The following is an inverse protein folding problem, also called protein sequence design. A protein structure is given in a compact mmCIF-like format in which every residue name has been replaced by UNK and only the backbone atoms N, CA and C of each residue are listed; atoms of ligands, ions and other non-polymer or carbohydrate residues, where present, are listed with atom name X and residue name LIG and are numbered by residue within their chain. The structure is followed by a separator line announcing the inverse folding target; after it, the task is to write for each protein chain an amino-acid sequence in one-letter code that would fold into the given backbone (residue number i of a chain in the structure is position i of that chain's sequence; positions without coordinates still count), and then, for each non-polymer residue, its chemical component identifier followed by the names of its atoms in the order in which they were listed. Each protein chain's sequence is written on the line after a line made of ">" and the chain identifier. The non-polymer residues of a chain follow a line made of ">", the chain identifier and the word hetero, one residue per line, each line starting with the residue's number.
data_IF_584942655306
#
_entry.id   IF_584942655306
#
_cell.length_a   1.000
_cell.length_b   1.000
_cell.length_c   1.000
_cell.angle_alpha   90.00
_cell.angle_beta   90.00
_cell.angle_gamma   90.00
#
_symmetry.space_group_name_H-M   'P 1'
#
loop_
_entity.id
_entity.type
_entity.pdbx_description
1 polymer ?
#
# COMPACT_ATOMS: atom_id res chain seq x y z
N UNK A 1 -31.46 -25.07 -31.82
CA UNK A 1 -30.50 -25.77 -33.27
C UNK A 1 -29.08 -24.32 -33.68
N UNK A 2 -28.15 -24.92 -33.59
CA UNK A 2 -27.04 -24.63 -33.88
C UNK A 2 -25.75 -26.10 -33.98
N UNK A 3 -25.72 -27.00 -35.30
CA UNK A 3 -24.43 -28.08 -35.37
C UNK A 3 -23.58 -26.87 -35.99
N UNK A 4 -22.41 -26.71 -35.22
CA UNK A 4 -21.35 -26.10 -35.97
C UNK A 4 -20.44 -27.46 -36.43
N UNK A 5 -20.32 -27.25 -38.06
CA UNK A 5 -19.55 -28.64 -38.51
C UNK A 5 -17.83 -28.45 -37.73
N UNK A 6 -17.68 -30.20 -37.10
CA UNK A 6 -16.29 -29.99 -36.30
C UNK A 6 -15.32 -29.86 -37.38
N UNK A 7 -13.98 -29.88 -36.75
CA UNK A 7 -12.50 -29.97 -37.37
C UNK A 7 -12.49 -30.90 -37.83
N UNK A 8 -12.00 -31.20 -39.35
CA UNK A 8 -11.34 -32.07 -39.86
C UNK A 8 -9.75 -32.11 -39.52
N UNK A 9 -9.52 -33.17 -38.30
CA UNK A 9 -7.90 -33.32 -38.05
C UNK A 9 -7.23 -34.48 -38.51
N UNK A 10 -6.85 -33.96 -39.41
CA UNK A 10 -5.96 -34.76 -40.87
C UNK A 10 -4.58 -35.24 -40.46
N UNK A 11 -4.19 -34.41 -39.21
CA UNK A 11 -2.79 -34.38 -39.15
C UNK A 11 -2.19 -35.44 -38.12
N UNK A 12 -3.58 -36.84 -37.80
CA UNK A 12 -2.73 -37.68 -36.68
C UNK A 12 -2.32 -38.74 -37.36
N UNK A 13 -1.18 -39.29 -36.59
CA UNK A 13 -0.50 -40.61 -36.92
C UNK A 13 -1.47 -41.61 -37.11
N UNK A 14 -1.53 -42.19 -38.59
CA UNK A 14 -1.87 -43.46 -39.00
C UNK A 14 -1.08 -45.05 -38.51
N UNK A 15 -1.88 -45.62 -37.56
CA UNK A 15 -1.50 -46.66 -37.26
C UNK A 15 -1.37 -48.02 -38.83
N UNK A 16 -0.43 -48.81 -39.35
CA UNK A 16 -1.20 -49.67 -40.16
C UNK A 16 -2.57 -50.37 -40.39
N UNK A 17 -3.11 -50.85 -40.94
CA UNK A 17 -4.15 -51.75 -41.49
C UNK A 17 -3.70 -53.00 -40.74
N UNK A 18 -4.51 -53.20 -39.64
CA UNK A 18 -4.76 -54.79 -38.75
C UNK A 18 -3.62 -54.78 -37.46
N UNK A 19 -2.79 -53.18 -37.09
CA UNK A 19 -1.99 -53.38 -36.21
C UNK A 19 -2.36 -53.58 -35.08
N UNK A 20 -3.50 -53.19 -34.50
CA UNK A 20 -4.86 -53.91 -33.27
C UNK A 20 -5.00 -54.81 -33.23
N UNK A 21 -5.34 -55.34 -34.85
CA UNK A 21 -6.00 -57.02 -34.55
C UNK A 21 -4.72 -58.17 -34.61
N UNK A 22 -3.11 -57.44 -34.51
CA UNK A 22 -2.32 -58.78 -34.57
C UNK A 22 -1.56 -58.10 -33.61
N UNK A 23 -1.39 -57.20 -32.98
CA UNK A 23 -0.87 -56.42 -31.65
C UNK A 23 -0.93 -57.26 -30.28
N UNK A 24 -2.03 -58.19 -30.08
CA UNK A 24 -2.15 -58.52 -28.66
C UNK A 24 -1.70 -60.25 -29.00
N UNK A 25 -1.33 -60.87 -30.79
CA UNK A 25 -1.01 -62.08 -30.82
C UNK A 25 0.82 -62.03 -30.53
N UNK A 26 0.98 -60.95 -31.14
CA UNK A 26 2.32 -60.71 -31.33
C UNK A 26 2.96 -60.59 -30.09
N UNK A 27 2.02 -59.81 -28.81
CA UNK A 27 3.00 -59.19 -27.88
C UNK A 27 2.75 -60.73 -26.89
N UNK A 28 1.57 -61.49 -26.94
CA UNK A 28 1.72 -62.45 -26.14
C UNK A 28 3.28 -63.65 -27.03
N UNK A 29 3.28 -63.65 -28.21
CA UNK A 29 4.37 -64.17 -28.74
C UNK A 29 5.49 -64.08 -28.17
N UNK A 30 6.20 -62.62 -28.39
CA UNK A 30 6.89 -62.25 -27.47
C UNK A 30 7.27 -62.15 -25.97
N UNK A 31 6.03 -62.38 -25.32
CA UNK A 31 6.36 -62.68 -23.81
C UNK A 31 6.46 -64.40 -23.32
N UNK A 32 6.05 -64.77 -24.55
CA UNK A 32 6.03 -66.30 -24.50
C UNK A 32 7.59 -66.96 -25.01
N UNK A 33 8.03 -66.13 -25.94
CA UNK A 33 9.17 -66.19 -26.26
C UNK A 33 10.46 -65.27 -25.51
N UNK A 34 10.23 -64.34 -24.63
CA UNK A 34 11.09 -64.73 -23.95
C UNK A 34 11.28 -65.20 -22.29
N UNK A 35 11.41 -66.67 -22.35
CA UNK A 35 11.12 -67.41 -21.78
C UNK A 35 12.98 -67.66 -21.62
N UNK A 36 13.54 -67.32 -22.39
CA UNK A 36 15.25 -67.47 -21.88
C UNK A 36 15.49 -66.31 -20.75
N UNK A 37 15.33 -66.48 -19.60
CA UNK A 37 15.92 -65.71 -18.32
C UNK A 37 16.36 -64.52 -18.52
N UNK A 38 16.22 -63.65 -19.46
CA UNK A 38 16.78 -61.92 -19.84
C UNK A 38 15.69 -60.65 -18.71
N UNK A 39 15.14 -61.05 -18.70
CA UNK A 39 13.90 -60.54 -17.60
C UNK A 39 13.60 -60.72 -16.32
N UNK A 40 14.43 -62.06 -16.00
CA UNK A 40 14.31 -62.01 -14.63
C UNK A 40 15.64 -62.01 -14.27
N UNK A 41 16.88 -62.81 -14.97
CA UNK A 41 18.31 -62.57 -14.58
C UNK A 41 18.70 -61.08 -14.38
N UNK A 42 18.31 -60.05 -14.86
CA UNK A 42 18.77 -58.51 -14.57
C UNK A 42 17.71 -57.76 -13.54
N UNK A 43 16.75 -58.50 -12.83
CA UNK A 43 16.12 -57.57 -11.79
C UNK A 43 17.04 -57.79 -10.25
N UNK A 44 18.45 -57.10 -10.58
CA UNK A 44 19.19 -56.42 -9.43
C UNK A 44 17.97 -55.37 -9.13
N UNK A 45 17.03 -55.40 -7.93
CA UNK A 45 16.73 -54.12 -7.84
C UNK A 45 18.00 -53.32 -7.52
N UNK A 46 17.93 -52.20 -8.38
CA UNK A 46 19.23 -51.56 -7.85
C UNK A 46 19.31 -50.84 -6.62
N UNK A 47 19.01 -51.43 -5.86
CA UNK A 47 18.63 -50.40 -4.65
C UNK A 47 19.51 -51.65 -3.58
N UNK A 48 20.46 -52.02 -3.95
CA UNK A 48 21.01 -52.75 -2.88
C UNK A 48 21.43 -51.63 -2.04
N UNK A 49 21.82 -51.83 -0.29
CA UNK A 49 22.60 -51.06 0.28
C UNK A 49 23.82 -51.92 0.61
N UNK A 50 24.84 -50.46 0.68
CA UNK A 50 26.39 -50.89 1.06
C UNK A 50 26.15 -51.99 2.32
N UNK A 51 27.22 -53.20 2.42
CA UNK A 51 27.33 -53.75 3.28
C UNK A 51 27.63 -52.62 4.59
N UNK A 52 26.91 -53.19 5.78
CA UNK A 52 27.45 -52.63 7.15
C UNK A 52 26.35 -51.58 7.20
N UNK A 53 25.63 -50.96 6.26
CA UNK A 53 25.27 -49.35 5.68
C UNK A 53 24.24 -49.55 7.25
N UNK A 54 23.38 -50.40 7.86
CA UNK A 54 22.46 -50.35 8.94
C UNK A 54 23.20 -50.36 10.10
N UNK A 55 24.37 -50.56 10.61
CA UNK A 55 25.24 -51.21 11.53
C UNK A 55 25.65 -49.86 11.91
N UNK A 56 26.46 -49.30 10.76
CA UNK A 56 27.24 -48.44 11.06
C UNK A 56 26.43 -46.57 11.03
N UNK A 57 25.18 -46.92 10.88
CA UNK A 57 24.08 -45.65 10.55
C UNK A 57 23.83 -45.24 11.89
N UNK A 58 23.47 -45.75 12.94
CA UNK A 58 23.54 -45.04 14.08
C UNK A 58 24.63 -44.27 14.92
N UNK A 59 25.97 -44.91 14.75
CA UNK A 59 27.17 -44.62 15.50
C UNK A 59 27.62 -43.37 14.41
N UNK A 60 27.39 -42.78 13.07
CA UNK A 60 27.37 -41.97 12.28
C UNK A 60 26.33 -41.04 12.95
N UNK A 61 25.18 -41.45 12.73
CA UNK A 61 24.27 -40.59 13.31
C UNK A 61 24.58 -39.80 14.47
N UNK A 62 24.88 -40.32 15.72
CA UNK A 62 25.27 -39.97 17.09
C UNK A 62 26.76 -39.09 16.94
N UNK A 63 27.85 -39.30 15.92
CA UNK A 63 28.66 -38.60 15.62
C UNK A 63 28.90 -37.32 15.31
N UNK A 64 27.69 -37.61 13.99
CA UNK A 64 27.40 -35.94 13.81
C UNK A 64 26.46 -34.82 14.57
N UNK A 65 25.60 -35.57 15.28
CA UNK A 65 25.20 -35.00 16.82
C UNK A 65 26.13 -34.33 17.55
N UNK A 66 26.95 -35.46 17.98
CA UNK A 66 27.78 -34.40 18.78
C UNK A 66 28.81 -33.40 18.27
N UNK A 67 29.21 -33.35 16.85
CA UNK A 67 30.36 -32.72 16.56
C UNK A 67 29.52 -31.23 15.73
N UNK A 68 28.14 -31.38 16.03
CA UNK A 68 27.24 -30.14 15.56
C UNK A 68 26.73 -29.04 16.51
N UNK A 69 27.61 -29.17 17.41
CA UNK A 69 26.84 -27.99 18.38
C UNK A 69 26.87 -26.75 17.28
N UNK A 70 26.40 -26.18 17.29
CA UNK A 70 26.40 -24.84 16.19
C UNK A 70 27.09 -24.01 16.77
N UNK A 71 28.00 -23.76 16.16
CA UNK A 71 29.23 -22.89 16.84
C UNK A 71 28.49 -21.08 16.56
N UNK A 72 27.25 -21.15 16.69
CA UNK A 72 26.53 -20.20 16.89
C UNK A 72 26.44 -19.07 18.51
N UNK A 73 27.39 -17.87 18.58
CA UNK A 73 27.44 -17.01 19.57
C UNK A 73 25.95 -16.55 19.60
N UNK A 74 24.98 -17.43 20.66
CA UNK A 74 24.07 -17.36 20.76
C UNK A 74 23.77 -16.38 22.66
N UNK A 75 23.62 -15.33 21.51
CA UNK A 75 23.58 -14.16 22.65
C UNK A 75 22.06 -13.99 23.46
N UNK A 76 22.15 -14.66 24.90
CA UNK A 76 20.72 -14.61 25.37
C UNK A 76 20.32 -13.27 25.52
N UNK A 77 19.29 -12.64 24.93
CA UNK A 77 18.39 -11.63 25.25
C UNK A 77 18.09 -11.29 26.46
N UNK A 78 18.82 -11.16 27.70
CA UNK A 78 18.40 -10.73 29.06
C UNK A 78 18.27 -9.34 28.79
N UNK A 79 17.52 -8.82 28.88
CA UNK A 79 16.95 -7.19 28.48
C UNK A 79 16.79 -7.28 30.86
N UNK A 80 18.33 -6.08 31.28
CA UNK A 80 18.35 -6.45 32.45
C UNK A 80 16.73 -5.34 33.08
N UNK A 81 16.70 -4.98 34.09
CA UNK A 81 15.30 -4.09 34.90
C UNK A 81 15.76 -2.88 34.56
N UNK A 82 16.81 -3.11 34.92
CA UNK A 82 17.93 -1.52 34.71
C UNK A 82 17.65 -0.61 33.39
N UNK A 83 17.62 -1.29 32.31
CA UNK A 83 17.46 -0.73 30.71
C UNK A 83 16.07 -0.80 30.36
N UNK A 84 14.64 -1.49 31.08
CA UNK A 84 14.06 -0.83 31.13
C UNK A 84 13.21 0.76 31.85
N UNK A 85 14.07 0.70 33.14
CA UNK A 85 13.75 2.23 33.87
C UNK A 85 14.56 3.10 32.97
N UNK A 86 15.39 2.64 32.42
CA UNK A 86 16.62 4.08 31.58
C UNK A 86 15.62 4.34 30.47
N UNK A 87 15.00 3.21 29.87
CA UNK A 87 14.47 3.61 28.55
C UNK A 87 12.99 4.63 28.94
N UNK A 88 12.22 4.52 30.02
CA UNK A 88 11.67 5.75 30.37
C UNK A 88 12.05 7.32 30.89
N UNK A 89 13.32 6.64 31.49
CA UNK A 89 13.79 8.02 31.56
C UNK A 89 14.24 9.00 30.45
N UNK A 90 14.98 8.08 29.29
CA UNK A 90 15.20 8.62 28.00
C UNK A 90 13.82 9.46 27.64
N UNK A 91 12.94 8.24 27.08
CA UNK A 91 11.91 8.74 26.40
C UNK A 91 11.02 9.93 27.18
N UNK A 92 11.28 10.12 28.43
CA UNK A 92 10.65 11.66 29.11
C UNK A 92 11.56 12.64 28.89
N UNK A 93 12.92 12.80 29.01
CA UNK A 93 13.69 13.62 28.23
C UNK A 93 13.82 13.94 27.00
N UNK A 94 13.56 12.64 26.17
CA UNK A 94 13.00 12.90 25.12
C UNK A 94 11.91 14.16 24.37
N UNK A 95 10.50 13.91 24.58
CA UNK A 95 9.78 14.58 25.02
C UNK A 95 9.83 15.94 25.63
N UNK A 96 10.60 16.03 26.56
CA UNK A 96 10.73 17.41 27.38
C UNK A 96 11.71 18.48 25.97
N UNK A 97 12.98 17.63 25.65
CA UNK A 97 13.78 18.16 24.09
C UNK A 97 12.28 18.94 23.17
N UNK A 98 11.66 18.12 22.66
CA UNK A 98 10.32 17.73 22.07
C UNK A 98 10.14 19.03 21.68
N UNK A 99 9.17 19.37 23.13
CA UNK A 99 8.40 20.57 23.25
C UNK A 99 9.61 22.09 23.64
N UNK A 100 10.36 21.41 24.28
CA UNK A 100 11.26 22.70 24.51
C UNK A 100 11.89 23.36 23.07
N UNK A 101 11.76 23.22 22.11
CA UNK A 101 12.52 23.65 20.90
C UNK A 101 10.89 24.22 20.05
N UNK A 102 11.60 25.54 20.29
CA UNK A 102 10.09 26.89 20.19
C UNK A 102 10.50 26.64 18.43
N UNK A 103 9.11 26.25 17.81
CA UNK A 103 8.82 26.28 16.38
C UNK A 103 8.53 27.67 15.93
N UNK A 104 8.62 28.56 15.15
CA UNK A 104 8.41 29.64 15.28
C UNK A 104 7.32 29.10 13.68
N UNK A 105 6.26 29.19 14.51
CA UNK A 105 4.79 29.12 13.57
C UNK A 105 4.88 30.85 12.63
N UNK A 106 4.79 30.48 11.36
CA UNK A 106 4.82 31.93 10.47
C UNK A 106 3.65 32.10 10.54
N UNK A 107 1.91 31.82 11.70
CA UNK A 107 0.76 32.53 11.58
C UNK A 107 0.65 33.91 12.17
N UNK A 108 1.03 34.45 10.74
CA UNK A 108 0.79 36.22 10.63
C UNK A 108 -0.93 36.64 10.13
N UNK A 109 -1.54 37.78 10.86
CA UNK A 109 -2.54 38.44 9.62
C UNK A 109 -2.47 38.52 8.60
N UNK A 110 -1.01 38.55 7.84
CA UNK A 110 -0.71 38.29 6.60
C UNK A 110 -1.10 37.22 5.64
N UNK A 111 -1.17 35.87 6.54
CA UNK A 111 -1.40 34.89 5.57
C UNK A 111 -2.90 34.67 6.13
N UNK A 112 -3.76 35.77 6.30
CA UNK A 112 -5.15 34.99 6.17
C UNK A 112 -5.96 35.14 5.16
N UNK A 113 -6.30 34.13 4.18
CA UNK A 113 -6.56 34.52 3.04
C UNK A 113 -8.19 35.22 3.21
N UNK A 114 -8.78 35.85 2.22
CA UNK A 114 -10.41 36.62 1.97
C UNK A 114 -11.43 35.10 1.74
N UNK A 115 -10.92 34.04 1.37
CA UNK A 115 -11.56 32.98 1.12
C UNK A 115 -11.78 32.05 2.53
N UNK A 116 -10.63 32.51 3.41
CA UNK A 116 -10.71 31.56 4.99
C UNK A 116 -11.69 32.27 5.73
N UNK A 117 -11.17 33.91 5.67
CA UNK A 117 -12.60 34.18 6.22
C UNK A 117 -13.55 33.92 5.81
N UNK A 118 -14.18 33.98 4.60
CA UNK A 118 -15.34 33.38 4.36
C UNK A 118 -16.09 32.33 4.44
N UNK A 119 -14.97 31.10 4.92
CA UNK A 119 -15.15 29.72 5.06
C UNK A 119 -15.47 29.40 6.76
N UNK A 120 -14.65 30.93 7.16
CA UNK A 120 -14.69 30.97 8.98
C UNK A 120 -16.53 31.41 9.25
N UNK A 121 -16.96 32.61 8.72
CA UNK A 121 -18.43 33.19 8.92
C UNK A 121 -19.08 31.97 8.69
N UNK A 122 -19.12 31.44 7.31
CA UNK A 122 -20.01 30.30 7.17
C UNK A 122 -20.47 29.21 7.59
N UNK A 123 -18.93 28.62 8.21
CA UNK A 123 -19.24 27.53 8.97
C UNK A 123 -19.43 27.54 10.28
N UNK A 124 -18.76 29.05 10.93
CA UNK A 124 -19.73 29.11 12.66
C UNK A 124 -20.87 29.69 12.60
N UNK A 125 -22.01 29.89 11.37
CA UNK A 125 -23.05 30.24 10.98
C UNK A 125 -23.42 31.77 11.97
N UNK A 126 -22.64 32.45 11.51
CA UNK A 126 -21.97 33.58 12.08
C UNK A 126 -22.84 34.75 10.37
N UNK A 127 -23.51 35.15 10.82
CA UNK A 127 -24.30 35.93 10.53
C UNK A 127 -24.56 37.36 11.31
N UNK A 128 -23.39 38.45 10.24
CA UNK A 128 -23.97 39.58 10.93
C UNK A 128 -24.92 40.53 10.24
N UNK A 129 -25.39 41.43 10.70
CA UNK A 129 -26.13 42.69 9.66
C UNK A 129 -25.38 43.90 9.75
N UNK A 130 -25.41 44.81 8.68
CA UNK A 130 -24.82 46.16 8.73
C UNK A 130 -24.67 46.94 9.90
N UNK A 131 -26.07 47.23 10.46
CA UNK A 131 -25.84 47.45 11.72
C UNK A 131 -25.52 47.13 12.83
N UNK A 132 -24.80 45.79 13.12
CA UNK A 132 -23.62 45.27 13.79
C UNK A 132 -22.59 45.68 13.14
N UNK A 133 -22.31 45.22 12.01
CA UNK A 133 -21.10 45.81 11.90
C UNK A 133 -20.85 47.55 11.93
N UNK A 134 -21.19 47.84 11.71
CA UNK A 134 -21.53 49.56 12.13
C UNK A 134 -20.98 50.20 13.77
N UNK A 135 -22.06 48.61 14.68
CA UNK A 135 -21.18 48.95 15.70
C UNK A 135 -19.70 48.41 16.42
N UNK A 136 -19.13 47.69 15.43
CA UNK A 136 -17.96 47.43 16.21
C UNK A 136 -16.94 48.93 15.06
N UNK A 137 -16.95 49.50 13.99
CA UNK A 137 -16.47 50.70 13.87
C UNK A 137 -16.44 51.41 14.97
N UNK A 138 -15.35 51.58 15.58
CA UNK A 138 -14.91 53.20 16.27
C UNK A 138 -15.08 54.02 15.50
N UNK A 139 -15.44 55.24 16.52
CA UNK A 139 -16.31 56.46 15.57
C UNK A 139 -14.95 57.39 15.70
N UNK A 140 -13.65 56.98 16.52
CA UNK A 140 -12.74 57.67 16.65
C UNK A 140 -11.96 57.52 15.59
N UNK A 141 -12.11 56.56 14.95
CA UNK A 141 -11.29 56.22 13.98
C UNK A 141 -11.31 56.45 12.57
N UNK A 142 -10.27 57.05 12.09
CA UNK A 142 -10.91 58.26 10.45
C UNK A 142 -10.36 56.47 9.63
N UNK A 143 -11.05 56.28 8.74
CA UNK A 143 -11.11 55.23 8.09
C UNK A 143 -10.73 55.62 6.94
N UNK A 144 -11.09 57.02 6.61
CA UNK A 144 -10.82 57.74 5.34
C UNK A 144 -9.34 57.76 4.85
N UNK A 145 -8.23 57.67 5.92
CA UNK A 145 -6.61 57.73 5.54
C UNK A 145 -6.43 56.17 4.74
N UNK A 146 -7.20 55.84 4.95
CA UNK A 146 -6.58 53.92 4.52
C UNK A 146 -7.50 53.86 3.01
N UNK A 147 -8.49 54.53 2.97
CA UNK A 147 -9.40 54.45 1.48
C UNK A 147 -8.45 55.42 0.03
N UNK A 148 -7.64 56.28 0.84
CA UNK A 148 -7.02 57.29 0.05
C UNK A 148 -6.14 56.52 -0.29
N UNK A 149 -5.45 55.59 -0.31
CA UNK A 149 -4.02 55.44 -0.58
C UNK A 149 -4.28 54.08 -1.78
N UNK A 150 -5.53 53.82 -2.02
CA UNK A 150 -5.86 52.88 -3.30
C UNK A 150 -6.60 53.45 -4.26
N UNK A 151 -6.51 54.10 -5.19
CA UNK A 151 -7.27 55.02 -6.01
C UNK A 151 -7.58 53.71 -7.13
N UNK A 152 -8.85 53.38 -6.78
CA UNK A 152 -9.59 52.33 -7.38
C UNK A 152 -9.62 52.85 -9.01
N UNK A 153 -9.59 52.18 -9.82
CA UNK A 153 -9.35 52.89 -11.20
C UNK A 153 -10.68 53.15 -11.90
N UNK A 154 -11.18 54.22 -12.50
CA UNK A 154 -12.00 54.64 -12.91
C UNK A 154 -13.13 53.62 -13.94
N UNK A 155 -12.49 53.21 -14.18
CA UNK A 155 -13.01 51.66 -15.49
C UNK A 155 -13.68 50.86 -14.43
N UNK A 156 -13.05 50.48 -13.37
CA UNK A 156 -13.38 49.18 -12.49
C UNK A 156 -14.74 49.78 -11.60
N UNK A 157 -14.45 51.11 -11.31
CA UNK A 157 -15.38 51.83 -10.62
C UNK A 157 -17.11 51.50 -11.52
N UNK A 158 -16.80 52.25 -13.04
CA UNK A 158 -17.93 52.33 -13.75
C UNK A 158 -18.48 50.97 -13.90
N UNK A 159 -17.27 49.70 -14.09
CA UNK A 159 -17.86 48.34 -14.40
C UNK A 159 -19.29 48.02 -13.15
N UNK A 160 -18.70 48.19 -11.56
CA UNK A 160 -19.42 47.94 -10.48
C UNK A 160 -20.52 48.89 -10.63
N UNK A 161 -20.41 49.84 -10.71
CA UNK A 161 -21.82 50.71 -10.64
C UNK A 161 -22.44 50.56 -11.93
N UNK A 162 -22.21 49.76 -13.22
CA UNK A 162 -22.98 49.52 -13.89
C UNK A 162 -23.48 47.66 -13.97
N UNK A 163 -23.25 47.12 -12.96
CA UNK A 163 -23.56 45.79 -13.02
C UNK A 163 -24.36 45.53 -11.71
N UNK A 164 -24.32 46.50 -10.55
CA UNK A 164 -25.55 47.06 -9.87
C UNK A 164 -26.58 47.63 -10.44
N UNK A 165 -28.10 46.94 -10.44
CA UNK A 165 -29.29 47.65 -10.69
C UNK A 165 -29.39 48.57 -9.77
N UNK A 166 -29.28 49.69 -9.71
CA UNK A 166 -29.77 50.91 -8.55
C UNK A 166 -31.05 50.91 -8.91
N UNK A 167 -31.88 50.31 -7.76
CA UNK A 167 -33.38 50.54 -7.66
C UNK A 167 -33.46 51.77 -7.10
N UNK A 168 -34.20 52.49 -7.92
CA UNK A 168 -34.37 53.96 -7.82
C UNK A 168 -35.02 53.92 -6.25
N UNK A 169 -34.57 54.43 -5.50
CA UNK A 169 -35.50 54.40 -4.02
C UNK A 169 -35.08 55.56 -4.61
N UNK A 170 -36.69 56.58 -4.98
CA UNK A 170 -36.82 57.85 -4.62
C UNK A 170 -37.05 58.23 -3.01
N UNK A 171 -35.57 58.85 -3.10
CA UNK A 171 -35.01 59.55 -1.70
C UNK A 171 -36.68 60.84 -1.74
N UNK A 172 -37.74 60.66 -0.66
CA UNK A 172 -38.23 61.77 -0.62
C UNK A 172 -37.75 62.61 0.39
N UNK A 173 -37.76 63.40 -0.21
CA UNK A 173 -37.20 64.89 0.33
C UNK A 173 -38.78 66.10 1.25
N UNK A 174 -38.90 65.97 2.65
CA UNK A 174 -39.94 66.81 3.19
C UNK A 174 -39.27 67.76 3.58
#
# INVERSE_FOLDING_TARGET
>A
MKKDKSHKNNDGFKVPEGYFESFESKLFEKIASDKDDQLSSKMDSGFKVPEDYFTTLEDTIMQKIDDDKPKGKLISLRVSKNILYISGIAAMIAIIISVSIPKESELNFNSIEVADIHAYFNEEDIELSTSEIAALLDEDIIYSETFEKELIDDETLLEYLSEEDLDDEIIFTE
#
